data_IF_314439315853
#
_entry.id   IF_314439315853
#
_cell.length_a   1.000
_cell.length_b   1.000
_cell.length_c   1.000
_cell.angle_alpha   90.00
_cell.angle_beta   90.00
_cell.angle_gamma   90.00
#
_symmetry.space_group_name_H-M   'P 1'
#
loop_
_entity.id
_entity.type
_entity.pdbx_description
1 polymer ?
#
# COMPACT_ATOMS: atom_id res chain seq x y z
N UNK A 1 -5.26 -27.23 12.95
CA UNK A 1 -5.76 -25.27 12.84
C UNK A 1 -6.37 -25.22 13.96
N UNK A 2 -5.56 -24.40 15.18
CA UNK A 2 -6.18 -24.07 16.28
C UNK A 2 -7.05 -22.52 15.87
N UNK A 3 -7.94 -22.44 17.09
CA UNK A 3 -9.18 -21.27 16.73
C UNK A 3 -8.95 -20.38 16.68
N UNK A 4 -7.33 -19.23 17.41
CA UNK A 4 -6.72 -18.11 17.27
C UNK A 4 -6.20 -17.86 15.64
N UNK A 5 -5.84 -19.14 14.76
CA UNK A 5 -5.62 -19.35 13.35
C UNK A 5 -6.50 -18.96 12.38
N UNK A 6 -8.01 -19.42 12.79
CA UNK A 6 -8.85 -19.55 12.35
C UNK A 6 -9.27 -17.54 12.14
N UNK A 7 -8.99 -17.33 13.04
CA UNK A 7 -9.69 -16.21 13.89
C UNK A 7 -8.91 -14.56 13.06
N UNK A 8 -7.20 -15.13 13.19
CA UNK A 8 -6.88 -14.70 12.28
C UNK A 8 -6.82 -14.41 10.69
N UNK A 9 -7.05 -15.41 9.72
CA UNK A 9 -7.83 -15.62 8.50
C UNK A 9 -9.06 -15.11 8.52
N UNK A 10 -9.73 -15.23 9.32
CA UNK A 10 -10.96 -14.58 8.94
C UNK A 10 -10.88 -12.91 8.92
N UNK A 11 -10.00 -12.32 9.76
CA UNK A 11 -9.77 -11.17 9.97
C UNK A 11 -8.90 -10.26 8.99
N UNK A 12 -8.36 -11.82 8.15
CA UNK A 12 -7.12 -11.12 7.07
C UNK A 12 -8.44 -11.09 5.34
N UNK A 13 -9.12 -12.08 5.54
CA UNK A 13 -10.08 -11.99 4.25
C UNK A 13 -11.10 -10.72 4.09
N UNK A 14 -11.53 -10.39 5.84
CA UNK A 14 -12.28 -9.51 5.72
C UNK A 14 -11.40 -8.01 5.17
N UNK A 15 -10.02 -8.14 5.85
CA UNK A 15 -9.55 -6.67 5.32
C UNK A 15 -9.76 -6.68 3.79
N UNK A 16 -8.90 -7.86 3.29
CA UNK A 16 -8.24 -7.76 1.84
C UNK A 16 -10.06 -7.57 1.07
N UNK A 17 -11.18 -7.64 1.28
CA UNK A 17 -12.41 -7.34 1.05
C UNK A 17 -13.10 -6.11 1.37
N UNK A 18 -12.34 -5.34 2.30
CA UNK A 18 -12.34 -4.11 1.91
C UNK A 18 -11.51 -3.10 0.85
N UNK A 19 -10.33 -3.83 1.19
CA UNK A 19 -9.45 -3.26 0.38
C UNK A 19 -9.88 -3.51 -1.44
N UNK A 20 -10.26 -4.75 -1.57
CA UNK A 20 -11.35 -4.92 -3.53
C UNK A 20 -12.38 -3.27 -3.61
N UNK A 21 -13.26 -2.83 -2.54
CA UNK A 21 -13.61 -1.85 -2.79
C UNK A 21 -13.07 -0.42 -3.09
N UNK A 22 -11.58 -0.44 -2.86
CA UNK A 22 -10.76 0.82 -3.87
C UNK A 22 -10.73 0.72 -4.94
N UNK A 23 -11.29 -0.41 -5.78
CA UNK A 23 -11.48 -0.70 -7.35
C UNK A 23 -12.55 0.23 -7.75
N UNK A 24 -13.21 0.60 -6.57
CA UNK A 24 -14.79 1.07 -7.13
C UNK A 24 -14.80 2.92 -6.88
N UNK A 25 -13.68 3.30 -6.29
CA UNK A 25 -13.59 4.92 -5.75
C UNK A 25 -12.66 5.11 -7.04
N UNK A 26 -13.14 6.20 -8.16
CA UNK A 26 -12.93 6.35 -9.31
C UNK A 26 -12.01 8.18 -8.79
N UNK A 27 -10.64 8.40 -9.42
CA UNK A 27 -10.05 9.86 -9.07
C UNK A 27 -10.43 10.65 -9.80
N UNK A 28 -10.40 11.86 -10.26
CA UNK A 28 -9.70 12.28 -11.23
C UNK A 28 -8.92 12.39 -12.09
N UNK A 29 -7.60 12.23 -11.77
CA UNK A 29 -6.87 12.11 -12.92
C UNK A 29 -7.06 10.62 -14.29
N UNK A 30 -6.70 11.19 -15.25
CA UNK A 30 -6.88 10.14 -16.58
C UNK A 30 -5.91 9.08 -16.29
N UNK A 31 -6.06 7.39 -16.69
CA UNK A 31 -5.18 7.10 -17.47
C UNK A 31 -4.17 8.09 -18.54
N UNK A 32 -2.58 7.32 -18.65
CA UNK A 32 -1.87 7.82 -19.78
C UNK A 32 -2.61 8.38 -21.17
N UNK A 33 -2.94 7.09 -21.24
CA UNK A 33 -3.65 7.27 -22.59
C UNK A 33 -5.13 7.69 -22.68
N UNK A 34 -5.82 8.56 -21.84
CA UNK A 34 -7.02 9.28 -21.54
C UNK A 34 -8.39 8.45 -22.23
N UNK A 35 -8.17 7.16 -21.90
CA UNK A 35 -9.42 6.11 -22.30
C UNK A 35 -10.54 6.52 -21.38
N UNK A 36 -10.01 6.48 -19.58
CA UNK A 36 -10.98 6.18 -18.40
C UNK A 36 -10.31 7.43 -17.18
N UNK A 37 -11.05 7.70 -16.58
CA UNK A 37 -10.47 8.10 -14.85
C UNK A 37 -9.97 7.09 -14.38
N UNK A 38 -8.80 6.59 -14.07
CA UNK A 38 -8.07 6.19 -12.63
C UNK A 38 -9.18 5.60 -11.14
N UNK A 39 -8.59 4.55 -10.76
CA UNK A 39 -9.75 4.18 -9.72
C UNK A 39 -8.45 4.10 -8.83
N UNK A 40 -9.02 4.39 -6.90
CA UNK A 40 -7.88 4.47 -6.27
C UNK A 40 -6.90 2.96 -5.81
N UNK A 41 -7.67 1.92 -6.48
CA UNK A 41 -6.35 0.74 -6.03
C UNK A 41 -5.67 0.51 -7.11
N UNK A 42 -5.92 1.20 -8.50
CA UNK A 42 -4.86 1.34 -9.56
C UNK A 42 -4.04 2.47 -9.35
N UNK A 43 -4.34 3.63 -8.65
CA UNK A 43 -3.57 4.50 -8.04
C UNK A 43 -2.43 4.02 -7.08
N UNK A 44 -2.79 3.45 -6.43
CA UNK A 44 -2.23 3.24 -5.13
C UNK A 44 -0.57 1.35 -5.38
N UNK A 45 -1.13 0.73 -6.35
CA UNK A 45 -0.35 -0.36 -7.36
C UNK A 45 0.16 0.63 -7.82
N UNK A 46 0.41 2.02 -8.67
CA UNK A 46 1.32 2.52 -9.60
C UNK A 46 2.63 3.44 -8.55
N UNK A 47 1.97 3.85 -7.59
CA UNK A 47 2.85 4.33 -6.40
C UNK A 47 3.84 3.09 -5.81
N UNK A 48 3.35 2.13 -5.29
CA UNK A 48 4.20 1.23 -4.73
C UNK A 48 5.04 0.98 -5.72
N UNK A 49 4.39 0.81 -7.12
CA UNK A 49 5.63 0.76 -8.11
C UNK A 49 6.30 1.73 -8.09
N UNK A 50 5.98 2.62 -8.30
CA UNK A 50 7.54 4.26 -8.27
C UNK A 50 8.13 3.66 -6.89
N UNK A 51 7.74 3.95 -5.57
CA UNK A 51 8.64 3.68 -4.74
C UNK A 51 9.24 2.55 -4.88
N UNK A 52 8.95 1.35 -5.32
CA UNK A 52 10.15 0.56 -5.73
C UNK A 52 11.10 0.71 -6.69
N UNK A 53 11.16 0.96 -7.77
CA UNK A 53 11.90 1.52 -9.04
C UNK A 53 12.52 2.73 -8.67
N UNK A 54 12.32 3.70 -7.95
CA UNK A 54 12.67 4.83 -7.64
C UNK A 54 13.53 5.36 -6.27
N UNK A 55 13.98 3.48 -6.19
CA UNK A 55 13.86 3.46 -4.67
C UNK A 55 15.75 3.94 -4.40
N UNK A 56 16.45 3.62 -5.53
CA UNK A 56 17.66 4.15 -5.53
C UNK A 56 18.54 5.72 -5.90
N UNK A 57 17.43 6.45 -5.79
CA UNK A 57 17.32 7.82 -6.51
C UNK A 57 16.96 8.96 -5.49
N UNK A 58 16.59 7.80 -3.86
CA UNK A 58 15.98 8.26 -2.98
C UNK A 58 16.92 8.31 -1.66
N UNK A 59 17.82 9.24 -1.41
CA UNK A 59 18.50 9.09 0.01
C UNK A 59 17.73 8.68 1.41
N UNK A 60 18.16 7.59 1.92
CA UNK A 60 17.67 7.10 3.37
C UNK A 60 15.77 7.17 3.27
N UNK A 61 14.89 6.98 2.86
CA UNK A 61 13.38 6.86 3.17
C UNK A 61 13.08 6.68 4.38
N UNK A 62 13.89 5.77 4.92
CA UNK A 62 13.89 5.00 6.29
C UNK A 62 14.37 6.09 7.60
N UNK A 63 14.70 7.07 7.35
CA UNK A 63 14.56 8.18 8.78
C UNK A 63 13.31 8.14 9.43
N UNK A 64 12.30 7.79 9.45
CA UNK A 64 10.50 7.45 9.66
C UNK A 64 10.98 6.20 10.75
N UNK A 65 11.64 5.15 10.57
CA UNK A 65 11.36 4.03 11.16
C UNK A 65 13.08 3.66 12.01
N UNK A 66 13.75 4.57 11.73
CA UNK A 66 15.27 3.36 12.18
C UNK A 66 15.80 4.23 13.73
N UNK A 67 15.16 5.09 14.56
CA UNK A 67 15.70 5.98 15.59
C UNK A 67 14.63 5.78 16.96
N UNK A 68 14.37 4.72 17.26
CA UNK A 68 13.62 3.95 18.37
C UNK A 68 14.53 2.86 19.12
N UNK A 69 15.63 2.95 19.65
CA UNK A 69 16.36 2.19 20.10
C UNK A 69 18.34 2.12 19.85
N UNK A 70 18.48 3.38 19.92
CA UNK A 70 20.07 3.99 20.13
C UNK A 70 19.56 5.13 21.45
N UNK A 71 19.99 4.73 22.21
CA UNK A 71 21.03 5.28 23.53
C UNK A 71 22.03 5.58 23.70
N UNK A 72 22.83 6.66 23.05
CA UNK A 72 24.39 6.70 23.89
C UNK A 72 24.04 6.85 25.02
N UNK A 73 25.17 6.27 25.97
CA UNK A 73 25.28 6.35 27.50
C UNK A 73 25.31 7.91 28.05
#
# INVERSE_FOLDING_TARGET
MTTEALETIRRQLAFLSELDRLKSVIRQSPLINRTRRENSAEHSWHLAMFALVLSEHVEDVDALHGNIGKSPG
#
